data_IF_290355849189
#
_entry.id   IF_290355849189
#
_cell.length_a   1.000
_cell.length_b   1.000
_cell.length_c   1.000
_cell.angle_alpha   90.00
_cell.angle_beta   90.00
_cell.angle_gamma   90.00
#
_symmetry.space_group_name_H-M   'P 1'
#
loop_
_entity.id
_entity.type
_entity.pdbx_description
1 polymer ?
#
# COMPACT_ATOMS: atom_id res chain seq x y z
N UNK A 1 -7.15 -6.22 -19.31
CA UNK A 1 -6.56 -7.03 -18.53
C UNK A 1 -4.97 -7.18 -19.41
N UNK A 2 -4.82 -6.69 -20.42
CA UNK A 2 -3.38 -6.84 -22.04
C UNK A 2 -3.13 -5.75 -22.00
N UNK A 3 -3.28 -4.36 -22.08
CA UNK A 3 -2.73 -3.23 -22.40
C UNK A 3 -1.55 -3.54 -22.48
N UNK A 4 -0.54 -2.54 -23.03
CA UNK A 4 1.36 -2.18 -22.68
C UNK A 4 0.95 -0.61 -22.87
N UNK A 5 0.29 -0.04 -23.61
CA UNK A 5 -0.24 1.38 -23.27
C UNK A 5 -1.03 2.14 -22.48
N UNK A 6 -1.39 2.76 -21.70
CA UNK A 6 -2.43 3.40 -20.74
C UNK A 6 -2.14 4.83 -21.60
N UNK A 7 -3.64 4.91 -22.03
CA UNK A 7 -3.49 6.75 -22.09
C UNK A 7 -3.96 7.34 -21.78
N UNK A 8 -3.95 8.26 -20.92
CA UNK A 8 -4.86 9.39 -20.17
C UNK A 8 -5.03 10.33 -20.06
N UNK A 9 -5.83 11.12 -21.52
CA UNK A 9 -5.98 12.55 -21.17
C UNK A 9 -6.84 13.25 -19.88
N UNK A 10 -6.44 14.35 -18.86
CA UNK A 10 -6.82 14.50 -17.98
C UNK A 10 -7.09 15.53 -17.67
N UNK A 11 -7.75 16.18 -16.69
CA UNK A 11 -7.67 17.68 -16.29
C UNK A 11 -7.73 17.81 -14.52
N UNK A 12 -6.31 17.24 -14.28
CA UNK A 12 -5.49 17.30 -13.03
C UNK A 12 -5.22 18.13 -11.94
N UNK A 13 -5.90 17.98 -10.71
CA UNK A 13 -6.10 19.24 -9.79
C UNK A 13 -5.26 19.46 -8.26
N UNK A 14 -5.33 20.20 -8.03
CA UNK A 14 -4.68 19.84 -6.73
C UNK A 14 -3.19 19.58 -5.89
N UNK A 15 -2.73 19.16 -6.85
CA UNK A 15 -1.67 18.26 -6.49
C UNK A 15 -0.59 18.34 -7.84
N UNK A 16 0.69 18.22 -7.41
CA UNK A 16 1.95 18.63 -8.13
C UNK A 16 2.02 17.79 -9.53
N UNK A 17 1.97 17.71 -10.35
CA UNK A 17 1.78 16.73 -11.65
C UNK A 17 3.43 16.46 -12.07
N UNK A 18 3.12 15.08 -12.25
CA UNK A 18 2.50 13.88 -12.60
C UNK A 18 2.00 13.22 -11.47
N UNK A 19 0.58 13.15 -11.54
CA UNK A 19 0.00 12.73 -10.09
C UNK A 19 0.33 11.47 -9.67
N UNK A 20 0.70 11.16 -7.74
CA UNK A 20 1.55 10.03 -7.69
C UNK A 20 0.56 8.51 -7.70
N UNK A 21 -0.91 8.52 -8.24
CA UNK A 21 -1.96 7.44 -8.45
C UNK A 21 -1.36 7.32 -10.08
N UNK A 22 -1.04 7.94 -11.06
CA UNK A 22 -0.39 7.78 -12.35
C UNK A 22 0.64 6.61 -12.68
N UNK A 23 1.60 7.27 -11.72
CA UNK A 23 3.26 6.78 -11.55
C UNK A 23 2.54 4.75 -10.79
N UNK A 24 1.54 5.06 -9.45
CA UNK A 24 1.10 3.49 -8.65
C UNK A 24 0.55 2.77 -10.39
N UNK A 25 -0.50 3.64 -11.14
CA UNK A 25 -1.35 2.84 -12.11
C UNK A 25 -0.41 2.35 -13.07
N UNK A 26 0.73 2.69 -13.30
CA UNK A 26 1.69 2.30 -14.72
C UNK A 26 2.82 1.18 -14.19
N UNK A 27 2.86 1.28 -12.52
CA UNK A 27 3.39 0.30 -11.87
C UNK A 27 2.71 -0.99 -11.49
N UNK A 28 1.54 -0.91 -10.77
CA UNK A 28 0.64 -1.94 -11.08
C UNK A 28 0.37 -2.99 -12.08
N UNK A 29 -0.19 -2.37 -13.30
CA UNK A 29 -0.09 -2.94 -14.39
C UNK A 29 0.73 -3.13 -15.16
N UNK A 30 2.03 -2.75 -15.04
CA UNK A 30 3.08 -2.87 -15.90
C UNK A 30 3.04 -2.44 -17.27
N UNK A 31 2.32 -1.27 -16.93
CA UNK A 31 2.27 -0.62 -18.42
C UNK A 31 2.85 0.70 -18.51
N UNK A 32 3.37 1.15 -19.55
CA UNK A 32 3.65 2.68 -20.19
C UNK A 32 2.26 3.56 -19.77
N UNK A 33 2.58 4.85 -19.17
CA UNK A 33 1.59 5.72 -18.98
C UNK A 33 2.08 6.89 -19.58
N UNK A 34 0.81 6.74 -20.87
CA UNK A 34 0.71 8.50 -21.49
C UNK A 34 0.09 9.75 -20.59
N UNK A 35 0.17 10.58 -19.99
CA UNK A 35 -0.57 11.44 -19.53
C UNK A 35 -0.57 12.90 -20.27
N UNK A 36 -2.00 13.19 -20.75
CA UNK A 36 -1.59 14.53 -21.77
C UNK A 36 -2.67 15.20 -20.27
N UNK A 37 -2.25 15.54 -19.44
CA UNK A 37 -2.82 16.70 -18.44
C UNK A 37 -2.90 18.55 -19.00
N UNK A 38 -4.04 18.62 -18.48
CA UNK A 38 -4.02 20.14 -18.82
C UNK A 38 -3.38 21.51 -17.66
N UNK A 39 -2.96 22.13 -18.15
CA UNK A 39 -1.99 23.52 -17.43
C UNK A 39 -2.90 24.69 -17.14
N UNK A 40 -2.44 25.86 -16.43
CA UNK A 40 -3.18 27.10 -16.18
C UNK A 40 -4.80 27.08 -15.59
N UNK A 41 -4.87 28.34 -15.39
CA UNK A 41 -6.45 28.75 -14.94
C UNK A 41 -7.19 28.76 -15.60
N UNK A 42 -8.34 28.37 -15.71
CA UNK A 42 -10.04 28.27 -16.48
C UNK A 42 -10.54 28.58 -15.46
N UNK A 43 -11.56 29.70 -15.67
CA UNK A 43 -13.21 30.23 -14.55
C UNK A 43 -12.73 29.77 -13.03
N UNK A 44 -11.85 30.62 -12.60
CA UNK A 44 -11.08 30.19 -11.06
C UNK A 44 -10.66 28.77 -11.00
N UNK A 45 -10.34 27.77 -11.56
CA UNK A 45 -9.79 26.38 -11.42
C UNK A 45 -8.40 26.64 -12.07
N UNK A 46 -7.38 26.24 -11.05
CA UNK A 46 -6.51 25.74 -11.45
C UNK A 46 -5.99 24.13 -11.66
N UNK A 47 -5.43 24.47 -12.93
CA UNK A 47 -4.77 22.56 -12.95
C UNK A 47 -3.63 22.62 -13.13
N UNK A 48 -3.33 21.10 -12.48
CA UNK A 48 -2.12 20.71 -12.22
C UNK A 48 -0.72 20.92 -13.55
N UNK A 49 -0.86 20.96 -14.34
CA UNK A 49 0.00 20.25 -15.52
C UNK A 49 0.78 18.98 -15.19
N UNK A 50 1.72 18.82 -15.78
CA UNK A 50 2.63 17.59 -15.20
C UNK A 50 2.59 16.66 -16.46
N UNK A 51 1.96 17.09 -17.34
CA UNK A 51 1.56 15.87 -18.60
C UNK A 51 3.35 14.97 -18.16
N UNK A 52 2.96 13.23 -18.62
CA UNK A 52 3.92 12.73 -18.35
C UNK A 52 3.96 11.62 -19.03
N UNK A 53 5.28 11.45 -19.50
CA UNK A 53 5.16 9.30 -20.14
C UNK A 53 5.83 8.84 -18.62
N UNK A 54 5.08 7.56 -18.40
CA UNK A 54 6.01 7.01 -17.31
C UNK A 54 6.01 5.53 -17.45
N UNK A 55 6.80 5.01 -17.54
CA UNK A 55 7.41 3.19 -17.27
C UNK A 55 6.69 2.70 -16.57
N UNK A 56 7.10 1.28 -17.05
CA UNK A 56 6.12 -0.23 -16.15
C UNK A 56 6.28 -0.06 -15.35
N UNK A 57 7.51 0.52 -14.62
CA UNK A 57 8.31 0.30 -13.10
C UNK A 57 7.45 1.46 -12.57
N UNK A 58 7.08 2.61 -13.01
CA UNK A 58 6.74 3.65 -12.48
C UNK A 58 7.35 5.10 -12.64
N UNK A 59 8.76 4.79 -13.23
CA UNK A 59 9.97 5.72 -13.37
C UNK A 59 9.55 6.60 -14.21
N UNK A 60 9.13 7.87 -13.77
CA UNK A 60 8.77 8.78 -14.97
C UNK A 60 10.10 9.36 -16.22
N UNK A 61 10.02 8.90 -17.40
CA UNK A 61 10.54 8.45 -18.52
C UNK A 61 10.54 10.41 -19.06
N UNK A 62 9.68 11.35 -19.35
CA UNK A 62 9.38 12.87 -19.78
C UNK A 62 8.11 13.43 -18.98
N UNK A 63 8.36 14.57 -18.56
CA UNK A 63 7.17 15.36 -18.12
C UNK A 63 7.61 16.66 -18.69
N UNK A 64 6.30 17.34 -18.84
CA UNK A 64 6.30 18.69 -19.25
C UNK A 64 5.21 19.33 -18.16
N UNK A 65 6.04 20.33 -16.87
CA UNK A 65 5.22 20.64 -15.81
C UNK A 65 4.44 21.52 -16.24
N UNK A 66 4.64 22.52 -17.17
CA UNK A 66 3.51 23.62 -17.40
C UNK A 66 3.98 24.07 -18.57
N UNK A 67 2.95 25.14 -19.15
CA UNK A 67 2.57 25.51 -20.94
C UNK A 67 2.67 24.34 -22.03
N UNK A 68 2.40 25.15 -22.89
CA UNK A 68 1.65 24.86 -23.91
C UNK A 68 2.98 23.51 -25.01
N UNK A 69 2.93 22.55 -25.14
CA UNK A 69 4.14 21.34 -25.36
C UNK A 69 3.60 20.03 -25.62
N UNK A 70 4.78 19.46 -26.39
CA UNK A 70 4.67 18.10 -26.80
C UNK A 70 5.80 17.33 -25.67
N UNK A 71 5.66 16.02 -25.18
CA UNK A 71 6.82 15.04 -25.10
C UNK A 71 6.84 14.23 -26.15
N UNK A 72 8.02 13.66 -25.80
CA UNK A 72 8.78 12.27 -27.05
C UNK A 72 8.95 11.20 -25.96
N UNK A 73 8.96 9.77 -26.10
CA UNK A 73 9.23 8.70 -25.15
C UNK A 73 9.44 7.58 -25.92
N UNK A 74 10.09 6.61 -25.49
CA UNK A 74 9.99 5.43 -26.47
C UNK A 74 9.57 4.12 -25.39
N UNK A 75 8.68 3.42 -26.00
CA UNK A 75 7.55 2.77 -25.43
C UNK A 75 8.20 1.20 -25.89
N UNK A 76 9.32 0.44 -25.27
CA UNK A 76 9.31 -0.84 -25.52
C UNK A 76 8.61 -1.58 -24.94
N UNK A 77 7.23 -2.50 -26.04
CA UNK A 77 6.32 -3.30 -25.83
C UNK A 77 6.92 -4.93 -24.88
N UNK A 78 7.82 -5.10 -25.23
CA UNK A 78 8.21 -6.22 -24.69
C UNK A 78 8.54 -6.02 -22.94
N UNK A 79 8.74 -5.27 -22.77
CA UNK A 79 9.00 -4.46 -21.48
C UNK A 79 7.33 -4.55 -20.45
N UNK A 80 6.61 -3.92 -21.40
CA UNK A 80 5.11 -3.88 -20.53
C UNK A 80 4.40 -4.96 -20.66
N UNK A 81 4.53 -5.77 -21.78
CA UNK A 81 4.06 -7.34 -22.18
C UNK A 81 4.78 -8.58 -21.31
N UNK A 82 5.75 -8.28 -20.37
CA UNK A 82 6.04 -9.21 -19.58
C UNK A 82 5.51 -9.18 -18.01
N UNK A 83 4.96 -8.04 -17.63
CA UNK A 83 3.88 -7.74 -16.38
C UNK A 83 4.90 -8.21 -15.31
N UNK A 84 6.48 -8.20 -14.97
CA UNK A 84 7.90 -8.55 -14.36
C UNK A 84 7.19 -7.59 -13.25
N UNK A 85 7.41 -8.29 -12.10
CA UNK A 85 8.10 -7.46 -11.13
C UNK A 85 9.39 -7.10 -11.16
N UNK A 86 10.12 -6.37 -10.72
CA UNK A 86 11.46 -6.03 -10.57
C UNK A 86 12.38 -7.23 -9.76
N UNK A 87 13.49 -7.57 -10.88
CA UNK A 87 14.00 -9.10 -10.00
C UNK A 87 13.37 -10.20 -9.82
N UNK A 88 11.84 -10.30 -11.11
CA UNK A 88 10.98 -11.05 -11.51
C UNK A 88 11.65 -11.74 -12.55
N UNK A 89 11.44 -13.76 -12.32
CA UNK A 89 11.37 -13.85 -14.13
C UNK A 89 9.62 -14.15 -14.50
N UNK A 90 9.16 -14.40 -13.66
CA UNK A 90 7.75 -14.52 -13.64
C UNK A 90 6.71 -13.04 -14.46
N UNK A 91 5.77 -13.42 -15.23
CA UNK A 91 4.65 -12.48 -15.41
C UNK A 91 3.66 -11.74 -13.95
N UNK A 92 4.26 -11.91 -12.82
CA UNK A 92 3.37 -11.57 -11.55
C UNK A 92 2.40 -10.57 -11.36
N UNK A 93 2.41 -9.04 -11.90
CA UNK A 93 2.04 -7.78 -12.02
C UNK A 93 0.09 -8.28 -12.14
N UNK A 94 -0.09 -9.47 -12.71
CA UNK A 94 -1.37 -10.07 -13.10
C UNK A 94 -1.47 -11.09 -12.43
N UNK A 95 -0.99 -12.44 -12.90
CA UNK A 95 -1.12 -13.56 -12.18
C UNK A 95 -0.90 -13.81 -10.64
N UNK A 96 -0.04 -12.89 -10.03
CA UNK A 96 -0.09 -12.93 -8.27
C UNK A 96 -1.37 -12.23 -7.89
N UNK A 97 -2.29 -11.53 -8.51
CA UNK A 97 -3.52 -11.37 -7.84
C UNK A 97 -4.19 -12.22 -6.72
N UNK A 98 -4.98 -12.17 -6.39
CA UNK A 98 -5.57 -13.25 -5.58
C UNK A 98 -7.57 -13.03 -5.63
N UNK A 99 -7.87 -13.35 -7.14
CA UNK A 99 -9.36 -13.19 -7.24
C UNK A 99 -10.40 -13.60 -5.94
N UNK A 100 -9.89 -14.82 -5.39
CA UNK A 100 -10.79 -15.67 -4.24
C UNK A 100 -10.77 -14.52 -2.51
N UNK A 101 -9.56 -13.68 -2.82
CA UNK A 101 -10.11 -12.17 -1.92
C UNK A 101 -10.76 -10.75 -2.21
N UNK A 102 -11.12 -11.30 -3.85
CA UNK A 102 -11.99 -9.87 -4.17
C UNK A 102 -13.48 -9.69 -3.94
N UNK A 103 -14.00 -10.97 -3.95
CA UNK A 103 -15.37 -10.78 -3.83
C UNK A 103 -16.43 -9.84 -3.23
N UNK A 104 -15.51 -8.66 -1.82
CA UNK A 104 -16.33 -7.78 -2.20
C UNK A 104 -15.84 -6.29 -2.66
N UNK A 105 -14.58 -6.38 -3.91
CA UNK A 105 -15.26 -5.46 -4.54
C UNK A 105 -16.40 -5.18 -5.67
N UNK A 106 -16.99 -6.20 -6.07
CA UNK A 106 -18.53 -6.26 -6.46
C UNK A 106 -19.46 -5.31 -5.98
N UNK A 107 -19.51 -5.32 -4.95
CA UNK A 107 -19.99 -4.92 -4.18
C UNK A 107 -19.84 -2.95 -3.55
N UNK A 108 -20.80 -2.46 -3.67
CA UNK A 108 -20.95 -0.71 -3.11
C UNK A 108 -21.82 -0.65 -2.07
N UNK A 109 -21.27 -1.08 -1.06
CA UNK A 109 -21.53 -0.99 0.30
C UNK A 109 -21.87 0.95 0.85
N UNK A 110 -20.78 1.48 0.38
CA UNK A 110 -20.77 3.28 0.59
C UNK A 110 -21.71 3.77 -0.33
N UNK A 111 -22.66 3.61 -1.01
CA UNK A 111 -24.04 3.70 -1.67
C UNK A 111 -24.88 4.59 -0.07
N UNK A 112 -25.22 3.42 0.68
CA UNK A 112 -25.55 3.27 2.26
C UNK A 112 -24.90 4.10 3.24
N UNK A 113 -25.51 4.75 4.02
CA UNK A 113 -24.98 5.52 5.17
C UNK A 113 -24.11 4.21 5.80
N UNK A 114 -22.63 4.56 6.29
CA UNK A 114 -21.78 3.48 7.03
C UNK A 114 -22.18 3.21 7.93
N UNK A 115 -22.47 3.62 8.79
CA UNK A 115 -23.10 3.87 10.57
C UNK A 115 -24.35 3.23 10.44
N UNK A 116 -25.31 2.92 9.33
CA UNK A 116 -26.75 1.38 9.03
C UNK A 116 -25.72 0.57 8.54
N UNK A 117 -25.17 0.46 7.36
CA UNK A 117 -24.75 -0.34 6.43
C UNK A 117 -23.96 -1.10 7.51
N UNK A 118 -23.23 -1.33 7.88
CA UNK A 118 -22.20 -1.93 8.84
C UNK A 118 -22.78 -2.42 10.24
N UNK A 119 -23.62 -1.86 10.51
CA UNK A 119 -24.91 -2.34 12.13
C UNK A 119 -25.96 -3.00 11.05
N UNK A 120 -26.53 -3.13 10.17
CA UNK A 120 -27.18 -4.26 9.50
C UNK A 120 -27.32 -5.15 10.24
N UNK A 121 -28.64 -5.96 11.08
CA UNK A 121 -28.70 -7.30 11.91
C UNK A 121 -27.47 -7.63 12.67
N UNK A 122 -26.78 -6.05 13.50
CA UNK A 122 -25.42 -6.59 14.50
C UNK A 122 -24.75 -7.07 13.92
N UNK A 123 -24.57 -7.25 12.36
CA UNK A 123 -23.19 -7.59 11.39
C UNK A 123 -22.05 -6.44 11.57
N UNK A 124 -21.66 -6.81 12.80
CA UNK A 124 -19.74 -6.36 13.38
C UNK A 124 -19.78 -4.44 12.50
N UNK A 125 -20.66 -3.55 13.55
CA UNK A 125 -20.92 -2.52 13.64
C UNK A 125 -19.30 -1.94 14.23
N UNK A 126 -19.07 -1.02 13.15
CA UNK A 126 -18.40 0.27 13.39
C UNK A 126 -18.32 0.51 14.82
N UNK A 127 -16.78 0.59 15.42
CA UNK A 127 -16.30 0.81 16.38
C UNK A 127 -16.78 2.27 16.60
N UNK A 128 -17.38 3.13 17.92
CA UNK A 128 -17.07 4.33 18.10
C UNK A 128 -15.93 5.21 17.88
N UNK A 129 -14.63 4.97 17.36
CA UNK A 129 -13.41 5.29 17.29
C UNK A 129 -13.03 6.00 18.62
N UNK A 130 -11.87 6.62 18.79
CA UNK A 130 -11.03 7.45 19.59
C UNK A 130 -9.93 8.28 18.97
N UNK A 131 -9.33 9.40 19.43
CA UNK A 131 -8.09 10.02 18.83
C UNK A 131 -7.10 9.77 20.19
N UNK A 132 -6.10 8.73 18.80
CA UNK A 132 -5.24 7.64 19.62
C UNK A 132 -4.00 8.29 19.15
N UNK A 133 -2.91 8.10 19.76
CA UNK A 133 -1.35 8.08 19.44
C UNK A 133 -0.86 7.05 18.68
N UNK A 134 -0.58 6.61 17.57
CA UNK A 134 0.32 5.57 17.43
C UNK A 134 1.34 6.06 16.85
N UNK A 135 2.03 4.73 16.46
CA UNK A 135 3.60 4.93 15.84
C UNK A 135 4.13 3.47 14.78
N UNK A 136 4.96 4.11 14.70
CA UNK A 136 5.72 3.35 13.09
C UNK A 136 7.09 3.11 13.60
N UNK A 137 7.58 2.06 13.65
CA UNK A 137 9.33 2.08 13.67
C UNK A 137 9.94 1.49 12.52
N UNK A 138 10.92 2.27 12.29
CA UNK A 138 12.37 1.43 10.87
C UNK A 138 13.55 1.32 11.50
N UNK A 139 13.82 0.19 11.15
CA UNK A 139 15.08 -0.54 12.11
C UNK A 139 15.83 -1.58 11.10
N UNK A 140 17.24 -2.00 10.95
CA UNK A 140 17.15 -3.22 10.21
C UNK A 140 17.29 -4.36 11.64
N UNK A 141 16.37 -5.42 11.19
CA UNK A 141 16.48 -6.54 12.56
C UNK A 141 17.89 -7.10 11.82
N UNK A 142 18.57 -7.81 13.28
CA UNK A 142 19.54 -8.82 13.74
C UNK A 142 18.99 -10.06 13.01
N UNK A 143 19.62 -10.70 11.91
CA UNK A 143 19.63 -11.93 11.02
C UNK A 143 19.10 -12.77 12.24
N UNK A 144 18.55 -14.07 12.25
CA UNK A 144 18.76 -15.37 13.31
C UNK A 144 18.37 -14.92 14.75
N UNK A 145 18.87 -13.85 14.95
CA UNK A 145 19.04 -13.19 16.21
C UNK A 145 17.51 -12.43 17.34
N UNK A 146 16.71 -13.32 17.67
CA UNK A 146 15.83 -13.34 18.00
C UNK A 146 15.72 -12.47 19.27
N UNK A 147 16.51 -13.08 20.17
CA UNK A 147 16.79 -12.23 21.53
C UNK A 147 16.86 -10.84 21.19
N UNK A 148 17.94 -10.42 20.52
CA UNK A 148 18.18 -9.15 19.83
C UNK A 148 17.32 -8.19 19.39
N UNK A 149 16.78 -8.85 18.26
CA UNK A 149 15.64 -8.31 17.74
C UNK A 149 14.10 -7.66 18.89
N UNK A 150 13.78 -8.50 20.00
CA UNK A 150 13.06 -8.83 20.62
C UNK A 150 13.47 -6.94 21.70
N UNK A 151 14.65 -7.40 22.13
CA UNK A 151 15.30 -6.19 22.92
C UNK A 151 15.23 -4.86 22.18
N UNK A 152 15.77 -5.03 20.81
CA UNK A 152 15.48 -3.56 19.84
C UNK A 152 13.94 -2.84 20.05
N UNK A 153 13.26 -4.00 19.41
CA UNK A 153 11.30 -3.88 19.53
C UNK A 153 11.11 -3.12 21.13
N UNK A 154 11.58 -3.48 22.03
CA UNK A 154 11.31 -2.98 23.58
C UNK A 154 11.58 -1.78 24.06
N UNK A 155 13.34 -1.56 23.36
CA UNK A 155 14.11 -0.50 23.08
C UNK A 155 12.84 1.12 22.60
N UNK A 156 12.62 0.46 21.55
CA UNK A 156 11.73 1.50 20.91
C UNK A 156 10.50 1.80 21.33
N UNK A 157 10.04 1.09 21.96
CA UNK A 157 8.35 1.42 22.57
C UNK A 157 9.04 1.44 23.74
N UNK A 158 9.86 1.85 24.43
CA UNK A 158 10.11 2.41 25.55
C UNK A 158 10.18 4.13 25.33
N UNK A 159 10.96 4.36 23.95
CA UNK A 159 11.13 5.30 23.47
C UNK A 159 10.03 5.99 22.86
N UNK A 160 9.03 5.61 22.67
CA UNK A 160 8.15 6.36 22.33
C UNK A 160 6.82 6.92 23.65
N UNK A 161 5.81 7.90 22.71
CA UNK A 161 5.56 9.13 23.65
C UNK A 161 4.49 8.11 24.62
N UNK A 162 4.43 8.43 26.46
CA UNK A 162 3.40 8.47 26.88
C UNK A 162 2.00 8.16 25.96
N UNK A 163 1.40 7.12 26.14
CA UNK A 163 -0.46 7.57 25.61
C UNK A 163 -0.11 6.22 23.93
N UNK A 164 0.88 6.25 23.53
CA UNK A 164 1.16 5.25 22.36
C UNK A 164 0.15 4.16 22.36
N UNK A 165 -0.87 3.88 21.54
CA UNK A 165 -1.96 2.59 21.68
C UNK A 165 -1.75 1.84 20.97
N UNK A 166 -0.79 1.94 19.66
CA UNK A 166 -0.29 0.99 18.71
C UNK A 166 0.62 1.50 17.79
N UNK A 167 2.00 0.53 18.16
CA UNK A 167 3.32 0.66 17.51
C UNK A 167 3.24 -0.69 16.15
N UNK A 168 3.36 -0.30 15.23
CA UNK A 168 3.79 -0.73 13.37
C UNK A 168 5.07 -0.98 13.31
N UNK A 169 6.19 -2.33 13.33
CA UNK A 169 7.34 -2.88 12.91
C UNK A 169 7.54 -3.16 11.89
N UNK A 170 8.28 -3.29 10.96
CA UNK A 170 9.12 -3.85 9.75
C UNK A 170 8.38 -5.36 9.65
N UNK A 171 8.29 -5.95 8.23
CA UNK A 171 8.05 -6.83 8.22
C UNK A 171 8.61 -8.32 8.80
N UNK A 172 9.89 -8.40 8.96
CA UNK A 172 11.00 -9.45 9.33
C UNK A 172 11.86 -8.80 10.64
N UNK A 173 11.24 -7.76 11.94
CA UNK A 173 11.41 -7.50 12.78
C UNK A 173 11.70 -8.10 13.47
N UNK A 174 10.93 -9.23 13.83
CA UNK A 174 11.92 -10.21 14.68
C UNK A 174 12.68 -11.41 14.29
N UNK A 175 13.02 -11.30 13.34
CA UNK A 175 13.73 -12.87 12.60
C UNK A 175 14.57 -12.07 11.58
N UNK A 176 14.83 -11.42 10.94
CA UNK A 176 15.77 -10.66 9.88
C UNK A 176 15.25 -10.86 8.40
N UNK A 177 15.62 -10.47 7.47
CA UNK A 177 14.94 -10.73 6.34
C UNK A 177 15.53 -11.90 5.48
N UNK A 178 14.96 -12.56 4.67
CA UNK A 178 15.82 -13.95 4.22
C UNK A 178 15.74 -13.46 2.89
N UNK A 179 16.99 -13.63 2.47
CA UNK A 179 17.44 -13.65 0.65
C UNK A 179 16.56 -14.79 -0.22
N UNK A 180 17.12 -16.10 0.72
CA UNK A 180 16.93 -17.48 0.01
C UNK A 180 16.54 -18.51 1.17
N UNK A 181 16.48 -19.50 0.82
CA UNK A 181 15.71 -20.66 1.41
C UNK A 181 16.52 -21.13 2.39
N UNK A 182 17.66 -21.14 2.05
CA UNK A 182 19.52 -21.40 3.21
C UNK A 182 19.28 -20.22 4.54
N UNK A 183 19.03 -18.87 4.26
CA UNK A 183 18.82 -17.75 5.12
C UNK A 183 17.49 -17.73 5.85
N UNK A 184 16.32 -18.39 5.03
CA UNK A 184 15.21 -18.40 5.54
C UNK A 184 15.29 -19.53 6.80
N UNK A 185 15.90 -20.36 6.44
CA UNK A 185 16.12 -21.60 7.47
C UNK A 185 16.55 -21.72 8.49
N UNK A 186 17.53 -20.34 8.47
CA UNK A 186 18.71 -20.09 9.82
C UNK A 186 17.78 -18.95 10.63
N UNK A 187 16.55 -18.31 9.87
CA UNK A 187 15.95 -16.89 10.59
C UNK A 187 14.60 -17.43 11.30
N UNK A 188 14.24 -18.38 10.30
CA UNK A 188 12.81 -18.35 10.71
C UNK A 188 12.60 -18.68 12.22
N UNK A 189 11.36 -18.58 13.20
CA UNK A 189 10.70 -18.14 13.91
C UNK A 189 10.51 -20.11 14.35
N UNK A 190 11.43 -20.78 14.84
CA UNK A 190 11.06 -22.43 15.46
C UNK A 190 10.17 -22.59 15.77
N UNK A 191 9.98 -21.57 17.00
CA UNK A 191 8.73 -21.92 17.80
C UNK A 191 8.16 -20.21 17.98
N UNK A 192 6.46 -20.11 17.46
CA UNK A 192 6.26 -18.80 17.16
C UNK A 192 5.04 -18.61 18.45
N UNK A 193 4.73 -19.63 18.85
CA UNK A 193 4.26 -19.67 20.59
C UNK A 193 4.98 -18.86 21.76
N UNK A 194 6.03 -19.45 21.87
CA UNK A 194 7.37 -18.66 22.34
C UNK A 194 7.49 -17.01 21.77
N UNK A 195 7.51 -16.86 20.57
CA UNK A 195 7.56 -15.28 20.19
C UNK A 195 6.43 -14.71 20.71
N UNK A 196 5.14 -14.93 19.99
CA UNK A 196 3.72 -14.47 20.57
C UNK A 196 3.78 -14.06 21.82
N UNK A 197 4.03 -15.33 22.87
CA UNK A 197 4.10 -14.79 24.60
C UNK A 197 5.26 -14.13 24.61
N UNK A 198 6.38 -14.34 24.32
CA UNK A 198 7.17 -13.11 24.41
C UNK A 198 6.48 -10.69 23.85
N UNK A 199 5.62 -11.63 22.57
CA UNK A 199 5.03 -9.88 21.78
C UNK A 199 3.99 -9.77 22.91
N UNK A 200 3.44 -10.50 23.89
CA UNK A 200 2.23 -10.48 24.50
C UNK A 200 2.95 -9.85 26.04
N UNK A 201 4.05 -10.18 26.45
CA UNK A 201 4.56 -9.41 27.71
C UNK A 201 5.07 -7.55 27.47
N UNK A 202 5.60 -8.03 25.73
CA UNK A 202 5.90 -6.41 25.89
C UNK A 202 4.71 -5.65 25.30
N UNK A 203 3.63 -5.94 24.48
CA UNK A 203 2.06 -5.30 24.82
C UNK A 203 1.69 -4.64 26.23
N UNK A 204 1.88 -5.65 27.15
CA UNK A 204 1.47 -5.78 28.44
C UNK A 204 1.94 -4.56 29.13
N UNK A 205 3.49 -4.94 28.93
CA UNK A 205 4.20 -4.20 29.89
C UNK A 205 4.11 -2.51 29.61
N UNK A 206 4.19 -1.95 27.95
CA UNK A 206 4.14 -0.58 27.20
C UNK A 206 2.84 -0.51 27.28
N UNK A 207 1.74 -0.93 27.52
CA UNK A 207 0.48 -1.18 27.43
C UNK A 207 -0.15 -0.25 26.07
N UNK A 208 0.88 -1.07 24.79
CA UNK A 208 0.23 -0.38 23.66
C UNK A 208 0.72 -2.19 22.68
N UNK A 209 -0.62 -1.79 21.79
CA UNK A 209 -0.82 -2.86 20.71
C UNK A 209 0.65 -2.83 19.55
N UNK A 210 0.67 -3.81 19.24
CA UNK A 210 1.88 -4.01 18.87
C UNK A 210 1.59 -4.84 17.25
N UNK A 211 2.08 -4.39 16.19
CA UNK A 211 1.89 -5.71 14.91
C UNK A 211 3.42 -5.75 14.51
N UNK A 212 3.67 -6.68 14.31
CA UNK A 212 5.40 -7.27 14.39
C UNK A 212 5.20 -8.00 13.39
N UNK A 213 6.21 -8.19 12.37
CA UNK A 213 6.67 -9.21 10.89
C UNK A 213 7.70 -10.10 11.34
N UNK A 214 7.49 -11.07 11.41
CA UNK A 214 8.46 -12.19 11.68
C UNK A 214 8.54 -13.53 10.22
N UNK A 215 9.52 -13.87 10.02
CA UNK A 215 9.42 -15.33 9.04
C UNK A 215 8.90 -16.34 9.74
N UNK A 216 8.11 -16.92 9.65
CA UNK A 216 7.19 -18.39 10.31
C UNK A 216 8.00 -19.58 9.76
N UNK A 217 7.95 -20.53 10.64
CA UNK A 217 8.37 -21.84 9.65
C UNK A 217 7.36 -22.75 9.53
N UNK A 218 7.25 -23.34 8.16
CA UNK A 218 5.93 -24.29 7.79
C UNK A 218 6.31 -25.71 7.48
N UNK A 219 5.41 -26.57 7.55
CA UNK A 219 5.79 -28.03 7.27
C UNK A 219 6.18 -28.00 5.90
N UNK A 220 5.84 -27.38 4.99
CA UNK A 220 5.68 -27.23 3.57
C UNK A 220 7.15 -26.00 3.23
N UNK A 221 7.62 -25.27 3.74
CA UNK A 221 8.29 -23.96 3.56
C UNK A 221 8.09 -22.72 4.42
N UNK A 222 8.38 -21.56 4.28
CA UNK A 222 8.36 -20.34 5.08
C UNK A 222 7.09 -19.82 4.48
N UNK A 223 6.52 -19.11 5.83
CA UNK A 223 5.58 -17.51 5.26
C UNK A 223 6.32 -16.38 5.97
N UNK A 224 5.67 -15.24 4.99
CA UNK A 224 6.28 -13.98 5.96
C UNK A 224 4.65 -13.66 6.61
N UNK A 225 4.89 -13.57 8.17
CA UNK A 225 4.12 -13.38 8.89
C UNK A 225 3.84 -12.29 9.58
N UNK A 226 2.75 -11.89 10.20
CA UNK A 226 2.63 -10.44 10.92
C UNK A 226 1.31 -11.02 12.21
N UNK A 227 2.00 -10.70 13.37
CA UNK A 227 1.56 -10.68 14.54
C UNK A 227 0.74 -9.05 15.29
N UNK A 228 -0.30 -9.12 15.50
CA UNK A 228 -1.08 -8.47 16.18
C UNK A 228 -1.26 -8.40 17.77
N UNK A 229 -0.75 -8.08 18.64
CA UNK A 229 -0.99 -8.42 20.02
C UNK A 229 -0.87 -7.21 20.89
N UNK A 230 -2.03 -7.18 21.62
CA UNK A 230 -3.01 -6.35 22.51
C UNK A 230 -2.58 -6.19 23.86
N UNK A 231 -2.75 -5.44 24.40
CA UNK A 231 -2.65 -5.70 26.25
C UNK A 231 -3.40 -6.04 26.71
N UNK A 232 -4.73 -6.32 26.47
CA UNK A 232 -5.50 -6.82 26.65
C UNK A 232 -5.70 -8.41 26.26
N UNK A 233 -4.58 -9.06 25.83
CA UNK A 233 -4.43 -10.73 25.19
C UNK A 233 -4.46 -10.95 23.63
N UNK A 234 -5.59 -9.90 23.12
CA UNK A 234 -6.05 -10.43 21.50
C UNK A 234 -5.15 -10.43 21.10
N UNK A 235 -4.70 -11.80 20.42
CA UNK A 235 -3.48 -11.77 19.02
C UNK A 235 -4.32 -12.39 17.68
N UNK A 236 -3.87 -11.67 17.05
CA UNK A 236 -4.28 -11.91 15.86
C UNK A 236 -2.72 -12.40 14.68
N UNK A 237 -2.52 -13.64 14.44
CA UNK A 237 -1.78 -13.59 13.34
C UNK A 237 -2.21 -13.86 11.76
N UNK A 238 -1.19 -12.98 10.27
CA UNK A 238 -1.41 -13.01 9.00
C UNK A 238 -0.55 -13.35 8.26
N UNK A 239 -0.67 -13.99 7.36
CA UNK A 239 0.33 -14.65 6.42
C UNK A 239 0.14 -13.61 5.15
N UNK A 240 1.03 -13.35 4.79
CA UNK A 240 1.59 -12.65 3.37
C UNK A 240 0.73 -13.38 2.76
N UNK A 241 -0.14 -12.49 1.17
CA UNK A 241 -1.03 -13.39 0.61
C UNK A 241 -0.57 -13.35 -0.76
N UNK A 242 0.31 -12.22 -0.88
CA UNK A 242 0.67 -12.13 -2.39
C UNK A 242 2.04 -11.77 -2.15
N UNK A 243 2.65 -13.28 -2.77
CA UNK A 243 4.32 -13.33 -2.83
C UNK A 243 4.74 -13.38 -4.09
N UNK A 244 5.45 -12.37 -4.45
CA UNK A 244 6.30 -12.03 -5.86
C UNK A 244 7.64 -11.87 -5.60
N UNK A 245 8.40 -12.59 -7.60
CA UNK A 245 9.57 -12.11 -6.93
C UNK A 245 10.14 -13.15 -6.47
N UNK A 246 11.73 -12.66 -6.29
CA UNK A 246 12.74 -13.60 -5.57
C UNK A 246 12.13 -14.29 -4.29
N UNK A 247 10.96 -13.86 -3.76
CA UNK A 247 10.42 -14.37 -2.39
C UNK A 247 9.76 -15.86 -2.63
N UNK A 248 9.45 -16.17 -3.73
CA UNK A 248 8.45 -17.50 -4.02
C UNK A 248 9.26 -18.22 -4.24
N UNK A 249 11.08 -18.24 -3.72
CA UNK A 249 11.08 -19.30 -4.40
C UNK A 249 11.53 -20.08 -2.56
N UNK A 250 10.98 -19.34 -1.55
CA UNK A 250 10.66 -20.10 -0.49
C UNK A 250 9.76 -19.59 0.77
N UNK A 251 9.00 -18.47 0.14
CA UNK A 251 7.64 -18.64 0.98
C UNK A 251 6.75 -19.19 0.50
N UNK A 252 5.60 -19.58 1.02
CA UNK A 252 4.38 -20.22 0.49
C UNK A 252 3.56 -18.97 0.92
N UNK A 253 2.46 -18.77 0.03
CA UNK A 253 1.76 -17.59 0.09
C UNK A 253 0.29 -17.75 1.08
N UNK A 254 -0.17 -17.01 1.86
CA UNK A 254 -1.46 -17.28 2.67
C UNK A 254 -2.63 -17.54 2.12
N UNK A 255 -3.31 -18.40 2.67
CA UNK A 255 -4.49 -19.06 2.32
C UNK A 255 -5.60 -18.31 2.85
N UNK A 256 -5.50 -17.47 3.62
CA UNK A 256 -6.25 -16.39 4.74
C UNK A 256 -6.46 -15.21 4.47
N UNK A 257 -7.57 -14.24 4.01
CA UNK A 257 -7.62 -13.40 3.86
C UNK A 257 -7.31 -12.17 4.59
N UNK A 258 -7.11 -10.99 4.45
CA UNK A 258 -6.19 -9.96 5.44
C UNK A 258 -6.97 -9.68 7.05
N UNK A 259 -6.83 -9.96 7.54
CA UNK A 259 -7.63 -9.80 9.51
C UNK A 259 -8.37 -8.48 9.07
N UNK A 260 -9.36 -8.54 9.54
CA UNK A 260 -10.10 -6.83 10.03
C UNK A 260 -10.32 -7.13 11.78
N UNK A 261 -9.84 -6.43 12.31
CA UNK A 261 -9.57 -6.30 13.99
C UNK A 261 -10.30 -4.82 14.33
N UNK A 262 -11.30 -5.02 15.68
CA UNK A 262 -11.68 -3.99 16.12
C UNK A 262 -11.08 -3.55 17.22
N UNK A 263 -10.25 -2.36 17.15
CA UNK A 263 -9.60 -2.34 18.32
C UNK A 263 -10.38 -0.49 19.06
N UNK A 264 -10.03 -0.15 20.36
CA UNK A 264 -10.97 1.07 20.86
C UNK A 264 -10.18 2.27 19.80
N UNK A 265 -9.13 2.08 19.38
CA UNK A 265 -8.68 3.17 18.56
C UNK A 265 -9.18 2.98 16.99
N UNK A 266 -9.98 2.37 17.10
CA UNK A 266 -10.69 1.79 15.01
C UNK A 266 -11.18 0.83 14.48
N UNK A 267 -11.11 0.32 13.60
CA UNK A 267 -10.90 -0.71 13.32
C UNK A 267 -9.44 -0.65 12.41
N UNK A 268 -9.42 -1.71 12.52
CA UNK A 268 -7.54 -1.84 11.43
C UNK A 268 -7.69 -3.45 10.63
N UNK A 269 -6.98 -3.07 9.50
CA UNK A 269 -6.75 -4.26 8.86
C UNK A 269 -5.12 -4.29 8.93
N UNK A 270 -4.64 -5.16 8.91
CA UNK A 270 -3.10 -5.99 8.25
C UNK A 270 -2.88 -6.26 7.21
N UNK A 271 -1.91 -5.99 6.83
CA UNK A 271 -1.40 -6.06 5.56
C UNK A 271 0.30 -6.33 5.55
N UNK A 272 0.81 -7.21 4.43
CA UNK A 272 2.27 -7.19 5.04
C UNK A 272 2.96 -6.93 3.34
N UNK A 273 4.25 -6.25 3.51
CA UNK A 273 5.19 -6.26 2.30
C UNK A 273 4.33 -6.05 1.12
N UNK A 274 4.73 -6.97 0.13
CA UNK A 274 4.34 -6.65 -0.95
C UNK A 274 2.96 -6.95 -1.63
N UNK A 275 1.93 -7.18 -0.52
CA UNK A 275 0.63 -6.95 -0.13
C UNK A 275 0.26 -5.90 -0.79
N UNK A 276 0.76 -4.92 -0.31
CA UNK A 276 0.61 -2.91 -0.85
C UNK A 276 1.03 -2.88 -1.86
N UNK A 277 1.23 -3.66 -2.71
CA UNK A 277 1.55 -3.54 -4.35
C UNK A 277 0.39 -3.96 -4.88
N UNK A 278 -0.94 -4.87 -4.50
CA UNK A 278 -2.42 -4.96 -4.79
C UNK A 278 -3.25 -3.88 -4.45
N UNK A 279 -3.66 -3.13 -5.46
CA UNK A 279 -4.78 -2.10 -4.43
C UNK A 279 -5.98 -3.02 -4.34
N UNK A 280 -6.12 -3.67 -4.72
CA UNK A 280 -7.34 -4.62 -4.55
C UNK A 280 -7.43 -4.98 -3.28
N UNK A 281 -6.72 -5.51 -2.29
CA UNK A 281 -6.54 -6.35 -1.05
C UNK A 281 -6.72 -5.22 -0.20
N UNK A 282 -6.06 -3.37 -0.74
CA UNK A 282 -6.05 -2.56 0.32
C UNK A 282 -7.72 -2.18 0.36
N UNK A 283 -8.29 -2.09 -1.17
CA UNK A 283 -10.06 -1.39 -1.02
C UNK A 283 -10.60 -2.68 -0.33
N UNK A 284 -10.05 -4.18 -0.61
CA UNK A 284 -11.24 -4.80 0.49
C UNK A 284 -10.97 -4.53 1.70
N UNK A 285 -10.27 -4.60 2.32
CA UNK A 285 -10.48 -4.02 3.77
C UNK A 285 -10.61 -2.48 4.19
N UNK A 286 -10.78 -1.36 3.30
CA UNK A 286 -11.33 -0.47 3.10
C UNK A 286 -13.11 -0.25 3.52
N UNK A 287 -13.25 -1.38 1.96
CA UNK A 287 -14.79 -1.71 1.93
C UNK A 287 -15.25 -2.45 3.59
N UNK A 288 -14.26 -3.23 4.01
CA UNK A 288 -14.99 -3.58 5.42
C UNK A 288 -14.89 -2.80 6.50
N UNK A 289 -14.45 -1.52 6.25
CA UNK A 289 -14.50 -0.49 7.07
C UNK A 289 -13.19 -0.10 8.11
N UNK A 290 -11.94 -0.48 7.46
CA UNK A 290 -11.00 -0.29 8.17
C UNK A 290 -10.87 1.26 8.38
N UNK A 291 -10.16 1.65 9.49
CA UNK A 291 -9.50 3.14 9.57
C UNK A 291 -8.46 3.17 9.36
N UNK A 292 -7.61 2.03 9.64
CA UNK A 292 -6.24 2.39 9.38
C UNK A 292 -5.72 0.56 9.22
N UNK A 293 -4.69 0.92 7.98
CA UNK A 293 -4.32 -0.21 7.31
C UNK A 293 -2.82 -0.35 7.69
N UNK A 294 -2.45 -1.30 8.83
CA UNK A 294 -1.17 -1.44 9.52
C UNK A 294 0.08 -2.50 8.96
N UNK A 295 0.75 -1.75 8.26
CA UNK A 295 1.70 -2.49 7.42
C UNK A 295 3.36 -2.55 7.54
N UNK A 296 3.27 -3.80 8.31
CA UNK A 296 5.41 -4.28 8.21
C UNK A 296 5.34 -4.57 6.84
N UNK A 297 6.13 -3.16 6.53
CA UNK A 297 6.98 -3.37 4.93
C UNK A 297 8.02 -4.00 4.96
N UNK A 298 8.80 -4.51 3.80
CA UNK A 298 10.02 -5.17 3.75
C UNK A 298 10.45 -4.90 2.15
N UNK A 299 10.88 -5.75 1.53
CA UNK A 299 11.44 -6.01 0.71
C UNK A 299 10.57 -5.78 -0.55
N UNK A 300 10.53 -5.56 -1.67
CA UNK A 300 9.90 -5.74 -2.89
C UNK A 300 8.54 -4.58 -3.28
N UNK A 301 8.72 -3.68 -2.03
CA UNK A 301 7.54 -2.27 -2.84
C UNK A 301 8.81 -1.81 -3.38
N UNK A 302 7.81 -0.63 -4.46
CA UNK A 302 8.45 -0.05 -5.41
C UNK A 302 9.26 0.93 -4.48
N UNK A 303 10.33 1.82 -5.23
CA UNK A 303 11.06 2.90 -4.71
C UNK A 303 10.21 4.00 -4.27
N UNK A 304 10.65 5.00 -3.59
CA UNK A 304 9.97 6.04 -2.86
C UNK A 304 10.67 6.99 -4.09
N UNK A 305 9.90 7.68 -5.07
CA UNK A 305 10.18 9.08 -5.83
C UNK A 305 10.48 10.03 -5.60
N UNK A 306 11.16 10.90 -5.96
CA UNK A 306 11.69 12.17 -5.59
C UNK A 306 10.67 12.68 -7.37
N UNK A 307 10.50 14.11 -6.74
CA UNK A 307 10.05 15.14 -7.74
C UNK A 307 10.68 16.60 -7.71
N UNK A 308 11.37 17.03 -8.28
CA UNK A 308 11.55 18.89 -8.13
C UNK A 308 10.46 19.78 -8.38
N UNK A 309 10.99 20.92 -8.39
CA UNK A 309 9.63 22.16 -7.75
C UNK A 309 8.26 22.04 -9.17
N UNK A 310 7.38 22.71 -8.92
CA UNK A 310 6.83 22.79 -10.01
C UNK A 310 6.19 24.60 -10.03
N UNK A 311 6.26 25.05 -11.41
CA UNK A 311 6.10 26.47 -11.77
C UNK A 311 4.74 26.40 -11.35
N UNK A 312 3.86 25.53 -11.09
CA UNK A 312 2.36 25.68 -11.61
C UNK A 312 1.86 26.20 -10.24
N UNK A 313 0.89 27.50 -10.15
CA UNK A 313 0.75 27.73 -8.65
C UNK A 313 -0.16 27.13 -8.14
N UNK A 314 -0.20 26.21 -7.59
CA UNK A 314 -0.77 25.13 -6.80
C UNK A 314 -1.53 25.70 -5.52
N UNK A 315 -2.84 25.84 -5.10
CA UNK A 315 -3.03 26.16 -3.72
C UNK A 315 -2.42 25.27 -2.31
N UNK A 316 -2.04 25.90 -1.11
CA UNK A 316 -2.07 25.18 0.01
C UNK A 316 -2.81 23.88 0.31
N UNK A 317 -2.71 22.88 0.85
CA UNK A 317 -1.52 22.45 1.26
C UNK A 317 -0.34 21.57 0.07
N UNK A 318 -1.15 21.80 -1.23
CA UNK A 318 0.36 21.23 -1.89
C UNK A 318 1.38 21.34 -1.99
N UNK A 319 2.57 20.45 -2.26
CA UNK A 319 3.74 20.87 -2.19
C UNK A 319 4.44 21.24 -3.47
N UNK A 320 5.03 22.54 -3.23
CA UNK A 320 5.43 23.16 -4.82
C UNK A 320 6.75 23.37 -5.30
N UNK A 321 7.44 22.77 -3.93
CA UNK A 321 8.97 22.98 -3.97
C UNK A 321 9.62 21.82 -4.19
N UNK A 322 10.89 21.07 -4.04
CA UNK A 322 11.57 20.02 -4.24
C UNK A 322 10.79 18.87 -2.90
N UNK A 323 10.69 18.03 -3.39
CA UNK A 323 9.95 16.70 -3.11
C UNK A 323 10.01 15.47 -3.04
N UNK A 324 10.81 15.32 -2.25
CA UNK A 324 11.56 13.39 -2.06
C UNK A 324 10.98 12.42 -1.98
N UNK A 325 9.72 12.65 -1.64
CA UNK A 325 8.36 11.37 -1.19
C UNK A 325 7.46 11.64 -2.32
N UNK A 326 7.34 12.49 -2.96
CA UNK A 326 6.47 12.70 -4.29
C UNK A 326 5.47 11.58 -4.55
N UNK A 327 6.39 10.48 -5.09
CA UNK A 327 5.75 9.44 -4.85
C UNK A 327 6.42 8.25 -4.02
N UNK A 328 5.00 8.16 -3.31
CA UNK A 328 4.96 6.72 -1.86
C UNK A 328 3.63 5.65 -2.18
N UNK A 329 4.20 4.66 -2.49
CA UNK A 329 2.86 3.65 -2.68
C UNK A 329 1.74 3.62 -0.85
N UNK A 330 2.48 3.74 -0.35
CA UNK A 330 1.23 3.26 1.11
C UNK A 330 0.67 4.96 1.06
N UNK A 331 1.26 6.08 0.40
CA UNK A 331 0.31 7.67 0.07
C UNK A 331 -0.28 7.13 -0.59
N UNK A 332 -0.08 6.49 -1.52
CA UNK A 332 -1.27 6.27 -2.75
C UNK A 332 -2.80 5.02 -2.18
N UNK A 333 -2.06 4.55 -1.57
CA UNK A 333 -2.96 3.48 -0.61
C UNK A 333 -3.91 3.92 0.07
N UNK A 334 -3.56 4.91 1.27
CA UNK A 334 -4.11 5.68 1.77
C UNK A 334 -5.11 6.32 1.40
N UNK A 335 -4.91 7.51 0.46
CA UNK A 335 -5.71 8.25 -0.04
C UNK A 335 -6.82 7.53 -1.10
N UNK A 336 -6.27 6.84 -1.55
CA UNK A 336 -7.75 5.97 -2.93
C UNK A 336 -8.22 5.54 -2.21
N UNK A 337 -8.43 4.87 -0.77
CA UNK A 337 -8.71 3.84 0.28
C UNK A 337 -9.45 4.91 1.32
N UNK A 338 -9.17 5.88 1.55
CA UNK A 338 -9.38 7.37 2.67
C UNK A 338 -9.86 6.57 3.79
N UNK A 339 -8.05 5.65 4.14
CA UNK A 339 -7.84 5.43 5.51
C UNK A 339 -6.39 6.03 5.68
N UNK A 340 -5.98 5.77 7.17
CA UNK A 340 -4.21 5.55 7.76
C UNK A 340 -3.77 4.58 7.01
N UNK A 341 -3.20 4.69 6.78
CA UNK A 341 -1.70 3.70 6.58
C UNK A 341 -0.79 4.06 7.35
N UNK A 342 -0.19 2.74 8.32
CA UNK A 342 1.07 2.86 9.35
C UNK A 342 1.94 2.41 8.60
N UNK A 343 2.78 2.58 8.02
CA UNK A 343 4.15 2.06 7.32
C UNK A 343 5.37 1.88 7.85
N UNK A 344 5.71 0.74 8.29
CA UNK A 344 6.42 0.34 8.69
C UNK A 344 7.75 -0.60 7.92
N UNK A 345 8.91 0.02 8.18
CA UNK A 345 9.65 -0.14 6.89
C UNK A 345 11.24 -0.19 7.67
N UNK A 346 12.06 -1.78 6.05
CA UNK A 346 13.59 -1.34 6.62
C UNK A 346 14.10 -0.08 6.28
N UNK A 347 15.57 0.23 6.62
CA UNK A 347 16.29 1.32 6.76
C UNK A 347 16.76 1.06 5.15
N UNK A 348 16.47 0.45 4.35
CA UNK A 348 17.42 0.53 2.97
C UNK A 348 17.18 1.22 2.27
N UNK A 349 18.86 1.74 1.70
CA UNK A 349 18.90 2.85 0.93
C UNK A 349 18.14 3.15 -0.90
N UNK A 350 17.88 1.51 -0.88
CA UNK A 350 17.16 1.74 -2.29
C UNK A 350 15.25 2.26 -2.19
N UNK A 351 15.19 3.38 -1.25
CA UNK A 351 14.18 4.07 -1.21
C UNK A 351 12.89 3.41 -0.62
N UNK A 352 12.89 2.25 -0.01
CA UNK A 352 12.04 0.80 0.78
C UNK A 352 11.73 2.15 1.93
N UNK A 353 12.71 2.54 2.62
CA UNK A 353 12.21 3.53 4.12
C UNK A 353 11.71 4.57 4.12
N UNK A 354 11.42 5.85 4.16
CA UNK A 354 10.39 6.80 4.74
C UNK A 354 9.20 5.91 5.73
N UNK A 355 9.26 5.33 6.77
CA UNK A 355 8.51 4.83 7.55
C UNK A 355 7.30 5.83 8.37
N UNK A 356 6.36 5.88 8.17
CA UNK A 356 5.23 6.77 8.18
C UNK A 356 3.94 6.74 8.92
N UNK A 357 3.13 7.49 9.01
CA UNK A 357 1.84 7.71 8.94
C UNK A 357 1.12 8.90 7.57
N UNK A 358 0.31 7.72 6.78
CA UNK A 358 -0.32 8.54 5.91
C UNK A 358 -1.66 8.18 5.70
N UNK A 359 -1.54 9.89 5.73
CA UNK A 359 -3.77 10.03 6.00
C UNK A 359 -4.35 9.56 4.39
N UNK A 360 -5.87 10.34 4.36
CA UNK A 360 -6.58 9.72 3.69
C UNK A 360 -6.77 10.86 2.72
N UNK A 361 -6.44 11.71 2.86
CA UNK A 361 -6.85 13.29 2.07
C UNK A 361 -4.95 14.10 1.75
N UNK A 362 -5.21 14.62 0.12
CA UNK A 362 -4.18 14.99 0.59
C UNK A 362 -3.63 16.20 1.20
N UNK A 363 -4.44 16.92 2.04
CA UNK A 363 -3.77 17.42 3.49
C UNK A 363 -3.30 17.05 4.32
N UNK A 364 -3.57 15.90 4.36
CA UNK A 364 -2.29 14.71 5.58
C UNK A 364 -1.12 15.18 5.23
N UNK A 365 -0.49 15.40 4.30
CA UNK A 365 0.85 15.26 3.54
C UNK A 365 1.30 16.49 4.68
N UNK A 366 1.05 17.57 4.93
CA UNK A 366 1.48 18.64 5.91
C UNK A 366 1.82 18.31 7.01
N UNK A 367 1.24 16.93 7.83
CA UNK A 367 1.42 16.63 9.15
C UNK A 367 2.21 15.42 9.34
N UNK A 368 2.54 14.57 7.91
CA UNK A 368 3.77 13.50 7.17
C UNK A 368 4.96 13.61 8.32
N UNK A 369 5.52 12.72 9.49
CA UNK A 369 7.10 12.63 9.80
C UNK A 369 7.30 11.41 9.27
N UNK A 370 8.16 11.49 8.68
CA UNK A 370 8.97 10.46 8.04
C UNK A 370 10.31 9.85 8.98
N UNK A 371 10.43 8.73 8.65
CA UNK A 371 11.77 8.32 9.39
C UNK A 371 12.82 8.12 7.63
N UNK A 372 13.91 9.03 7.51
CA UNK A 372 14.61 9.15 6.46
C UNK A 372 15.23 7.77 6.36
N UNK A 373 15.50 7.44 4.60
CA UNK A 373 15.94 5.78 4.52
C UNK A 373 17.30 6.25 5.16
N UNK A 374 17.74 4.53 4.96
CA UNK A 374 19.29 4.58 6.01
C UNK A 374 19.35 4.77 6.97
N UNK A 375 18.13 5.36 7.65
CA UNK A 375 18.12 5.96 9.69
C UNK A 375 17.21 4.91 10.16
N UNK A 376 17.87 4.44 11.63
CA UNK A 376 16.80 3.80 12.33
C UNK A 376 16.04 4.93 12.80
N UNK A 377 15.32 4.55 13.55
CA UNK A 377 14.00 5.84 13.84
C UNK A 377 12.46 5.57 14.21
N UNK A 378 11.89 6.34 15.05
CA UNK A 378 10.12 6.40 14.83
C UNK A 378 9.81 7.37 14.59
N UNK A 379 8.15 7.05 14.12
CA UNK A 379 7.53 8.33 14.01
C UNK A 379 5.82 7.75 14.68
N UNK A 380 5.64 9.28 15.38
CA UNK A 380 4.12 8.58 15.87
C UNK A 380 3.49 10.09 15.40
N UNK A 381 1.89 10.05 15.22
CA UNK A 381 1.10 11.14 15.05
C UNK A 381 -0.58 10.63 15.71
N UNK A 382 -1.21 11.38 15.56
CA UNK A 382 -2.71 11.22 16.33
C UNK A 382 -3.26 10.78 14.79
N UNK A 383 -4.36 9.19 15.54
CA UNK A 383 -4.74 8.80 14.55
C UNK A 383 -6.70 9.05 15.33
N UNK A 384 -7.30 10.03 14.68
CA UNK A 384 -8.73 10.12 14.67
C UNK A 384 -9.71 10.00 13.95
N UNK A 385 -10.45 8.08 15.13
CA UNK A 385 -11.46 7.76 14.38
C UNK A 385 -12.92 8.36 14.82
N UNK A 386 -12.54 9.45 15.59
CA UNK A 386 -13.88 9.61 16.26
C UNK A 386 -14.62 10.40 15.07
N UNK A 387 -16.25 10.36 15.54
CA UNK A 387 -17.26 10.91 14.47
C UNK A 387 -17.94 11.36 15.20
N UNK A 388 -18.69 12.44 14.64
CA UNK A 388 -19.61 13.61 15.00
C UNK A 388 -21.35 12.69 15.92
N UNK A 389 -21.96 12.76 16.89
CA UNK A 389 -23.40 12.41 16.98
C UNK A 389 -24.10 12.68 15.70
N UNK A 390 -23.80 12.73 14.35
CA UNK A 390 -24.43 12.92 13.53
C UNK A 390 -25.33 11.83 12.75
N UNK A 391 -26.41 12.01 11.89
CA UNK A 391 -26.75 10.67 11.32
C UNK A 391 -25.98 10.10 10.58
N UNK A 392 -25.12 11.17 9.36
CA UNK A 392 -23.93 10.57 8.56
C UNK A 392 -22.89 10.96 9.27
N UNK A 393 -21.67 10.32 8.75
CA UNK A 393 -20.41 10.28 9.40
C UNK A 393 -19.97 11.35 8.81
N UNK A 394 -19.30 12.22 9.38
CA UNK A 394 -18.39 13.46 8.78
C UNK A 394 -17.25 13.57 8.57
N UNK A 395 -16.53 12.08 9.51
CA UNK A 395 -14.95 12.07 9.49
C UNK A 395 -14.87 11.29 8.54
N UNK A 396 -14.08 11.51 7.67
CA UNK A 396 -13.46 11.18 6.62
C UNK A 396 -12.98 9.30 6.40
N UNK A 397 -12.38 9.23 7.07
CA UNK A 397 -12.03 7.39 7.96
C UNK A 397 -13.62 6.79 7.63
N UNK A 398 -14.37 7.10 8.39
CA UNK A 398 -15.89 6.43 8.16
C UNK A 398 -16.77 7.00 7.55
N UNK A 399 -16.88 8.12 6.71
CA UNK A 399 -17.55 8.17 5.64
C UNK A 399 -17.03 7.85 4.15
N UNK A 400 -15.50 7.72 3.98
CA UNK A 400 -15.11 7.14 2.85
C UNK A 400 -15.68 7.49 1.41
N UNK A 401 -15.86 9.02 1.22
CA UNK A 401 -16.45 9.57 -0.28
C UNK A 401 -15.52 8.84 -1.67
N UNK A 402 -14.77 8.82 -1.58
CA UNK A 402 -14.18 8.33 -2.65
C UNK A 402 -14.09 6.80 -3.09
N UNK A 403 -14.83 5.80 -1.98
CA UNK A 403 -15.42 4.54 -2.40
C UNK A 403 -17.09 5.22 -2.71
N UNK A 404 -17.70 5.93 -2.72
CA UNK A 404 -19.13 6.17 -3.48
C UNK A 404 -19.11 6.34 -5.01
N UNK A 405 -17.52 7.02 -5.15
CA UNK A 405 -17.63 6.85 -6.49
C UNK A 405 -17.27 5.35 -7.29
N UNK A 406 -17.18 4.65 -7.07
CA UNK A 406 -16.80 3.32 -7.39
C UNK A 406 -17.77 2.95 -8.41
N UNK A 407 -17.67 2.25 -9.28
CA UNK A 407 -18.54 1.62 -10.63
C UNK A 407 -18.62 -0.05 -10.65
N UNK A 408 -18.79 -0.69 -9.71
CA UNK A 408 -18.16 -2.28 -9.64
C UNK A 408 -19.14 -2.91 -10.52
N UNK A 409 -19.91 -2.59 -11.59
CA UNK A 409 -20.43 -3.09 -12.67
C UNK A 409 -19.31 -3.69 -13.52
N UNK A 410 -17.77 -2.97 -13.66
CA UNK A 410 -17.00 -2.84 -14.35
C UNK A 410 -15.81 -3.83 -13.84
N UNK A 411 -16.20 -4.46 -12.50
CA UNK A 411 -14.79 -5.31 -12.12
C UNK A 411 -15.31 -6.75 -12.01
N UNK A 412 -16.34 -6.94 -12.41
CA UNK A 412 -15.96 -8.47 -12.77
C UNK A 412 -14.97 -9.27 -13.32
N UNK A 413 -14.12 -8.47 -13.95
CA UNK A 413 -13.16 -9.11 -14.40
C UNK A 413 -11.76 -9.07 -13.30
N UNK A 414 -12.48 -8.44 -12.28
CA UNK A 414 -11.29 -8.57 -11.03
C UNK A 414 -11.42 -10.03 -10.60
N UNK A 415 -12.30 -10.87 -10.62
CA UNK A 415 -12.87 -11.61 -10.06
C UNK A 415 -12.29 -12.94 -10.64
N UNK A 416 -11.65 -12.86 -11.88
CA UNK A 416 -11.63 -13.96 -12.55
C UNK A 416 -9.79 -14.30 -12.00
N UNK A 417 -9.45 -15.43 -12.33
CA UNK A 417 -7.77 -15.58 -12.43
C UNK A 417 -7.03 -15.15 -13.50
N UNK A 418 -6.26 -14.29 -13.30
CA UNK A 418 -5.78 -14.15 -14.74
C UNK A 418 -4.47 -15.04 -15.36
N UNK A 419 -4.71 -16.01 -16.53
CA UNK A 419 -3.86 -16.79 -16.74
C UNK A 419 -2.51 -15.82 -17.17
N UNK A 420 -1.56 -16.53 -17.21
CA UNK A 420 -0.16 -16.41 -17.59
C UNK A 420 -0.68 -16.20 -19.14
N UNK A 421 0.29 -15.22 -20.32
CA UNK A 421 -0.24 -15.23 -21.53
C UNK A 421 0.82 -16.83 -22.09
N UNK A 422 0.08 -17.50 -23.06
CA UNK A 422 0.66 -18.74 -23.38
C UNK A 422 1.98 -18.26 -24.10
N UNK A 423 3.11 -18.79 -24.12
CA UNK A 423 4.45 -18.45 -24.70
C UNK A 423 4.07 -18.52 -26.46
N UNK A 424 4.13 -17.37 -27.07
CA UNK A 424 3.49 -17.33 -28.42
C UNK A 424 2.59 -16.70 -29.06
N UNK A 425 1.67 -15.89 -28.66
CA UNK A 425 0.35 -15.46 -28.75
C UNK A 425 1.38 -14.42 -29.42
N UNK A 426 1.70 -14.40 -30.81
CA UNK A 426 1.91 -13.04 -31.76
C UNK A 426 0.25 -12.96 -31.62
N UNK A 427 0.06 -11.44 -31.39
CA UNK A 427 -1.03 -10.97 -31.85
C UNK A 427 -0.71 -10.35 -33.40
N UNK A 428 -1.17 -11.52 -34.26
CA UNK A 428 -1.48 -11.25 -35.71
C UNK A 428 -2.10 -9.70 -35.77
N UNK A 429 -1.88 -8.68 -36.62
CA UNK A 429 -2.83 -7.73 -36.84
C UNK A 429 -3.59 -8.96 -37.79
N UNK A 430 -4.84 -8.31 -38.18
CA UNK A 430 -5.60 -8.51 -38.87
C UNK A 430 -5.35 -8.42 -40.40
N UNK A 431 -5.16 -9.38 -41.36
CA UNK A 431 -4.25 -8.59 -42.86
C UNK A 431 -5.34 -7.90 -43.42
N UNK A 432 -4.60 -6.60 -43.81
CA UNK A 432 -5.99 -5.78 -44.40
C UNK A 432 -6.40 -6.49 -45.81
N UNK A 433 -7.10 -6.43 -45.80
CA UNK A 433 -7.58 -6.91 -47.10
C UNK A 433 -7.64 -5.87 -48.11
N UNK A 434 -6.36 -6.24 -48.77
CA UNK A 434 -6.57 -4.77 -50.00
C UNK A 434 -7.43 -5.73 -51.15
N UNK A 435 -8.56 -4.87 -50.81
CA UNK A 435 -9.94 -5.17 -51.84
C UNK A 435 -10.99 -3.67 -52.16
N UNK A 436 -10.01 -2.72 -52.39
CA UNK A 436 -10.45 -1.53 -52.29
C UNK A 436 -9.65 -0.82 -53.43
N UNK A 437 -9.09 -0.89 -54.86
CA UNK A 437 -9.37 0.04 -55.58
C UNK A 437 -9.44 -0.50 -57.07
N UNK A 438 -10.87 -0.26 -58.34
CA UNK A 438 -10.81 -0.44 -59.56
C UNK A 438 -9.72 -1.34 -60.50
#
# INVERSE_FOLDING_TARGET
QAADVLCFPTNWLLEKGPGAAWIARAFENGCYLVAADRYGCERGVQFSGGSAIIEPDGTIQARLDSGDGYLLGEIELDRARHKRFPGSLAPEKLTARRPEFYDTLTLNAYLWNPLEFHGLYGHRPLPPGRASLIAVAQFLPKPGDLAANLATIDRSLAALPRGTRLAVFPEYAATGVPHDASEATAFAASDTASLLRALRRLARRHRTALVVGFLEALPGGFASSAALVTPSGLTVTYRKTHVIGPERSFLVPGDTPPPVIDLPLGRVGLLIGSDLCFPEIARVLALAGCDLLAVPAGPGIPPVQALGPTSVPLPPPAVTGDDPTHFHLARVRACENMTVVAYAALPLPEGTGWSGLFGPVPESRASERLVEPGQAGLSWGLLDTRNAATRYPMNPLCAKDMLRMRQPYWYAPLQLPIAAPAEGLTLTAPARDAAREA
#
